data_IF_444168396351
#
_entry.id   IF_444168396351
#
_cell.length_a   1.000
_cell.length_b   1.000
_cell.length_c   1.000
_cell.angle_alpha   90.00
_cell.angle_beta   90.00
_cell.angle_gamma   90.00
#
_symmetry.space_group_name_H-M   'P 1'
#
loop_
_entity.id
_entity.type
_entity.pdbx_description
1 polymer ?
#
# COMPACT_ATOMS: atom_id res chain seq x y z
N UNK A 1 9.42 17.63 -0.02
CA UNK A 1 7.70 16.47 -0.26
C UNK A 1 8.15 15.48 -1.40
N UNK A 2 8.87 15.89 -2.69
CA UNK A 2 8.94 15.29 -3.38
C UNK A 2 9.77 13.66 -3.66
N UNK A 3 10.76 13.69 -2.67
CA UNK A 3 11.57 13.05 -2.86
C UNK A 3 10.84 11.38 -1.97
N UNK A 4 9.90 11.89 -1.25
CA UNK A 4 9.40 10.23 -0.53
C UNK A 4 7.98 9.95 -1.25
N UNK A 5 7.61 10.82 -2.07
CA UNK A 5 6.57 10.42 -2.90
C UNK A 5 7.37 9.39 -4.27
N UNK A 6 8.57 9.99 -4.97
CA UNK A 6 8.71 8.81 -5.94
C UNK A 6 9.33 7.68 -5.47
N UNK A 7 9.82 7.88 -4.36
CA UNK A 7 10.82 6.21 -3.49
C UNK A 7 9.30 5.36 -3.10
N UNK A 8 8.30 5.73 -2.66
CA UNK A 8 7.52 5.50 -2.11
C UNK A 8 6.68 4.93 -3.80
N UNK A 9 6.12 5.57 -4.54
CA UNK A 9 5.92 5.00 -5.83
C UNK A 9 6.87 4.00 -6.50
N UNK A 10 8.17 3.92 -6.93
CA UNK A 10 9.12 3.02 -7.13
C UNK A 10 9.00 2.21 -6.32
N UNK A 11 8.77 1.78 -4.58
CA UNK A 11 8.77 1.01 -4.21
C UNK A 11 7.68 -0.37 -4.71
N UNK A 12 6.22 0.92 -4.94
CA UNK A 12 4.97 -0.40 -5.24
C UNK A 12 5.20 -0.72 -6.90
N UNK A 13 5.97 -0.10 -7.89
CA UNK A 13 5.73 -0.52 -8.91
C UNK A 13 6.55 -2.04 -8.96
N UNK A 14 7.16 -2.27 -8.14
CA UNK A 14 7.90 -3.77 -7.93
C UNK A 14 7.35 -5.04 -7.52
N UNK A 15 5.74 -4.51 -7.42
CA UNK A 15 4.75 -5.43 -7.35
C UNK A 15 3.37 -5.57 -8.31
N UNK A 16 3.73 -4.36 -9.49
CA UNK A 16 2.74 -3.95 -10.39
C UNK A 16 2.19 -3.27 -9.45
N UNK A 17 1.73 -2.50 -8.82
CA UNK A 17 0.89 -1.89 -7.86
C UNK A 17 1.34 0.07 -8.33
N UNK A 18 0.65 0.70 -8.30
CA UNK A 18 0.66 2.73 -8.69
C UNK A 18 0.28 3.23 -7.64
N UNK A 19 0.49 3.90 -7.32
CA UNK A 19 0.26 5.42 -6.47
C UNK A 19 -1.10 6.18 -7.69
N UNK A 20 -2.64 5.97 -7.01
CA UNK A 20 -3.46 6.38 -7.97
C UNK A 20 -4.08 7.99 -7.66
N UNK A 21 -3.27 8.98 -6.47
CA UNK A 21 -3.37 9.48 -6.26
C UNK A 21 -3.49 9.69 -4.70
N UNK A 22 -3.56 11.06 -4.50
CA UNK A 22 -3.39 11.48 -3.05
C UNK A 22 -3.49 12.99 -2.51
N UNK A 23 -3.81 13.35 -1.20
CA UNK A 23 -3.75 14.44 -0.74
C UNK A 23 -3.40 14.93 0.53
N UNK A 24 -2.65 15.86 1.03
CA UNK A 24 -2.09 16.47 2.01
C UNK A 24 -3.29 16.77 3.29
N UNK A 25 -3.14 16.52 4.32
CA UNK A 25 -4.20 17.20 5.53
C UNK A 25 -3.80 18.40 5.67
N UNK A 26 -4.64 18.92 5.68
CA UNK A 26 -4.49 20.62 6.45
C UNK A 26 -4.58 20.81 7.76
N UNK A 27 -4.52 21.64 8.62
CA UNK A 27 -4.04 22.17 9.69
C UNK A 27 -5.66 21.86 10.13
N UNK A 28 -5.90 21.20 11.69
CA UNK A 28 -7.55 21.59 12.00
C UNK A 28 -8.84 20.24 11.61
N UNK A 29 -7.97 19.17 10.35
CA UNK A 29 -8.97 18.35 10.37
C UNK A 29 -8.41 17.10 11.28
N UNK A 30 -10.13 15.94 11.23
CA UNK A 30 -9.72 15.04 12.30
C UNK A 30 -8.87 14.09 11.19
N UNK A 31 -7.78 13.88 11.69
CA UNK A 31 -6.65 13.00 10.92
C UNK A 31 -6.16 11.97 11.40
N UNK A 32 -6.56 10.67 10.82
CA UNK A 32 -6.03 9.61 11.16
C UNK A 32 -4.12 9.66 11.65
N UNK A 33 -4.37 8.50 12.91
CA UNK A 33 -2.53 8.55 13.27
C UNK A 33 -1.88 7.74 12.78
N UNK A 34 -0.82 8.02 12.35
CA UNK A 34 0.10 7.27 11.53
C UNK A 34 0.66 5.98 12.59
N UNK A 35 1.77 5.43 11.94
CA UNK A 35 2.12 4.30 12.58
C UNK A 35 2.78 4.33 13.67
N UNK A 36 3.26 5.79 13.55
CA UNK A 36 4.12 6.32 15.11
C UNK A 36 3.12 6.68 15.92
N UNK A 37 1.96 7.16 15.76
CA UNK A 37 0.68 7.51 16.58
C UNK A 37 0.85 9.05 16.61
N UNK A 38 1.75 9.67 15.53
CA UNK A 38 1.73 11.30 15.06
C UNK A 38 0.63 10.85 14.21
N UNK A 39 -0.07 12.31 13.99
CA UNK A 39 -0.86 12.66 13.04
C UNK A 39 -0.54 12.58 11.35
N UNK A 40 -1.23 11.64 10.60
CA UNK A 40 -0.60 11.71 9.51
C UNK A 40 -0.29 13.05 9.10
N UNK A 41 0.25 13.30 7.69
CA UNK A 41 0.31 14.83 7.14
C UNK A 41 -0.09 14.24 5.59
N UNK A 42 -0.21 13.41 5.34
CA UNK A 42 -0.89 12.88 3.78
C UNK A 42 -1.56 11.49 3.63
N UNK A 43 -2.34 11.72 2.62
CA UNK A 43 -3.07 10.24 2.35
C UNK A 43 -2.82 9.59 0.75
N UNK A 44 -2.70 8.23 0.90
CA UNK A 44 -2.06 7.93 0.08
C UNK A 44 -2.74 6.67 -1.20
N UNK A 45 -3.33 6.96 -2.22
CA UNK A 45 -4.39 6.02 -2.59
C UNK A 45 -3.73 5.18 -3.68
N UNK A 46 -3.59 3.19 -3.32
CA UNK A 46 -2.89 2.78 -3.73
C UNK A 46 -3.39 1.82 -4.46
N UNK A 47 -3.24 1.12 -5.48
CA UNK A 47 -3.93 0.28 -6.29
C UNK A 47 -3.69 0.02 -7.43
N UNK A 48 -4.06 -1.26 -8.25
CA UNK A 48 -3.30 -1.61 -9.48
C UNK A 48 -3.91 -0.47 -10.81
N UNK A 49 -2.77 -0.49 -12.03
CA UNK A 49 -3.54 -0.13 -12.96
C UNK A 49 -3.28 -1.58 -14.33
N UNK A 50 -4.49 -2.07 -14.58
CA UNK A 50 -4.64 -2.73 -15.84
C UNK A 50 -4.18 -4.25 -14.73
N UNK A 51 -3.33 -5.76 -15.99
CA UNK A 51 -2.70 -6.76 -15.43
C UNK A 51 -1.67 -6.78 -14.39
N UNK A 52 -0.56 -5.86 -14.12
CA UNK A 52 0.32 -5.54 -14.03
C UNK A 52 1.08 -6.47 -12.47
N UNK A 53 -0.25 -6.22 -11.72
CA UNK A 53 -0.27 -6.76 -10.01
C UNK A 53 0.08 -8.51 -10.61
N UNK A 54 -0.68 -9.55 -11.55
CA UNK A 54 -1.12 -10.49 -11.45
C UNK A 54 0.08 -11.64 -11.81
N UNK A 55 1.47 -11.75 -12.34
CA UNK A 55 2.29 -12.15 -12.21
C UNK A 55 3.00 -12.51 -10.83
N UNK A 56 3.05 -10.92 -9.94
CA UNK A 56 3.79 -10.89 -8.84
C UNK A 56 2.69 -12.14 -7.20
N UNK A 57 1.13 -11.84 -7.86
CA UNK A 57 0.14 -12.29 -6.99
C UNK A 57 0.36 -13.38 -7.04
N UNK A 58 0.60 -14.28 -8.84
CA UNK A 58 0.35 -15.73 -8.93
C UNK A 58 1.33 -16.59 -8.63
N UNK A 59 2.65 -15.96 -8.70
CA UNK A 59 4.01 -16.23 -8.12
C UNK A 59 3.96 -16.65 -6.23
N UNK A 60 3.34 -15.59 -5.78
CA UNK A 60 3.01 -15.91 -4.45
C UNK A 60 2.28 -17.05 -4.18
N UNK A 61 0.95 -16.98 -4.72
CA UNK A 61 -0.35 -17.81 -4.61
C UNK A 61 0.28 -19.53 -4.74
N UNK A 62 0.95 -20.09 -5.75
CA UNK A 62 1.64 -20.86 -6.03
C UNK A 62 1.82 -21.65 -4.32
N UNK A 63 2.62 -20.70 -3.72
CA UNK A 63 3.14 -20.95 -2.36
C UNK A 63 2.55 -21.59 -1.21
N UNK A 64 1.07 -21.01 -1.68
CA UNK A 64 0.45 -21.24 -0.65
C UNK A 64 -0.58 -22.10 -0.57
N UNK A 65 -0.98 -23.22 0.41
CA UNK A 65 -2.20 -23.60 0.27
C UNK A 65 -3.27 -23.22 -0.05
N UNK A 66 -3.78 -24.85 -0.78
CA UNK A 66 -5.39 -24.39 -1.89
C UNK A 66 -6.46 -23.99 -1.12
N UNK A 67 -6.75 -24.32 0.05
CA UNK A 67 -7.39 -23.72 1.13
C UNK A 67 -7.03 -21.92 1.81
N UNK A 68 -6.31 -21.72 0.91
CA UNK A 68 -5.75 -20.07 1.97
C UNK A 68 -6.84 -18.92 1.71
N UNK A 69 -7.66 -18.32 2.57
CA UNK A 69 -9.15 -17.87 2.29
C UNK A 69 -8.55 -15.90 2.13
N UNK A 70 -9.03 -16.20 1.16
CA UNK A 70 -8.88 -14.51 0.78
C UNK A 70 -7.34 -14.12 0.13
N UNK A 71 -7.17 -14.90 -0.61
CA UNK A 71 -5.45 -14.89 -0.66
C UNK A 71 -5.42 -13.49 -1.38
N UNK A 72 -5.50 -12.75 -2.20
CA UNK A 72 -5.69 -11.75 -2.97
C UNK A 72 -5.97 -10.59 -1.64
N UNK A 73 -6.43 -10.50 -0.34
CA UNK A 73 -6.24 -9.66 0.82
C UNK A 73 -5.46 -9.47 1.31
N UNK A 74 -4.67 -11.36 1.34
CA UNK A 74 -3.37 -11.64 2.26
C UNK A 74 -2.65 -11.00 1.59
N UNK A 75 -2.05 -11.22 0.48
CA UNK A 75 -1.07 -10.52 -0.44
C UNK A 75 -0.88 -8.79 -0.49
N UNK A 76 -1.96 -8.48 -0.77
CA UNK A 76 -2.01 -7.02 -1.22
C UNK A 76 -2.21 -6.27 0.50
N UNK A 77 -2.59 -6.41 1.46
CA UNK A 77 -1.91 -5.97 3.01
C UNK A 77 -0.75 -6.51 2.80
N UNK A 78 -0.14 -7.96 2.78
CA UNK A 78 0.95 -7.84 3.01
C UNK A 78 1.91 -7.55 1.95
N UNK A 79 1.84 -7.39 1.05
CA UNK A 79 3.07 -6.36 0.01
C UNK A 79 2.67 -4.79 0.40
N UNK A 80 1.76 -4.19 0.49
CA UNK A 80 1.33 -2.40 0.84
C UNK A 80 1.95 -2.76 2.14
N UNK A 81 1.48 -3.46 3.15
CA UNK A 81 1.98 -3.06 4.55
C UNK A 81 3.51 -2.83 4.81
N UNK A 82 3.93 -4.02 4.04
CA UNK A 82 5.50 -3.76 3.99
C UNK A 82 6.16 -2.27 3.15
N UNK A 83 5.72 -2.09 2.25
CA UNK A 83 6.41 -0.60 1.72
C UNK A 83 5.38 0.29 2.87
N UNK A 84 4.17 0.31 3.48
CA UNK A 84 3.97 1.21 4.20
C UNK A 84 4.90 1.42 5.25
N UNK A 85 5.48 0.14 5.79
CA UNK A 85 6.45 0.00 7.47
C UNK A 85 7.56 0.50 6.62
N UNK A 86 8.55 0.69 5.69
CA UNK A 86 9.63 1.21 5.16
C UNK A 86 9.56 2.36 4.86
N UNK A 87 8.29 3.12 4.79
CA UNK A 87 8.28 4.76 4.62
C UNK A 87 7.62 5.16 5.97
N UNK A 88 7.52 4.19 7.18
CA UNK A 88 6.80 5.42 8.08
C UNK A 88 5.48 5.44 8.11
N UNK A 89 4.65 4.89 7.28
CA UNK A 89 3.61 4.91 6.70
C UNK A 89 2.85 3.80 7.63
N UNK A 90 1.00 3.99 7.78
CA UNK A 90 0.43 3.15 8.24
C UNK A 90 -0.34 2.56 6.56
N UNK A 91 -0.49 1.35 6.68
CA UNK A 91 -1.36 0.81 5.42
C UNK A 91 -3.02 0.65 6.03
N UNK A 92 -3.91 0.78 5.32
CA UNK A 92 -5.39 0.63 5.34
C UNK A 92 -5.69 0.19 4.41
N UNK A 93 -6.77 -1.08 4.34
CA UNK A 93 -7.52 -1.90 3.53
C UNK A 93 -9.16 -1.38 3.46
N UNK A 94 -9.18 -1.49 2.33
CA UNK A 94 -11.14 -1.68 2.16
C UNK A 94 -11.20 -3.14 2.91
N UNK A 95 -13.02 -2.78 3.73
CA UNK A 95 -13.28 -3.97 4.28
C UNK A 95 -14.06 -5.34 3.54
#
# INVERSE_FOLDING_TARGET
>A
MIRSYDHLSGALVRYGLIVRGGFNFVDGEDVPLGSSGVPARSVLLVGQAGAAPWPHFLRWREKQPPSAINPLDTWSRAVIGAVADDFGARAVSPS
#
